data_IF_192013826998
#
_entry.id   IF_192013826998
#
_cell.length_a   1.000
_cell.length_b   1.000
_cell.length_c   1.000
_cell.angle_alpha   90.00
_cell.angle_beta   90.00
_cell.angle_gamma   90.00
#
_symmetry.space_group_name_H-M   'P 1'
#
loop_
_entity.id
_entity.type
_entity.pdbx_description
1 polymer ?
#
# COMPACT_ATOMS: atom_id res chain seq x y z
N UNK A 1 34.36 -2.71 -8.44
CA UNK A 1 33.20 -3.11 -8.21
C UNK A 1 32.23 -2.25 -8.22
N UNK A 2 31.08 -2.24 -9.08
CA UNK A 2 29.88 -1.23 -8.93
C UNK A 2 28.90 -1.60 -8.12
N UNK A 3 28.43 -0.73 -7.30
CA UNK A 3 27.18 -0.31 -6.48
C UNK A 3 26.06 0.53 -6.81
N UNK A 4 25.03 0.15 -6.86
CA UNK A 4 23.56 0.92 -6.91
C UNK A 4 22.69 0.71 -6.03
N UNK A 5 22.09 2.03 -5.77
CA UNK A 5 20.82 1.89 -5.11
C UNK A 5 19.50 1.95 -6.21
N UNK A 6 18.51 1.01 -6.28
CA UNK A 6 17.48 1.43 -7.00
C UNK A 6 15.79 1.19 -5.97
N UNK A 7 15.23 2.70 -5.92
CA UNK A 7 14.10 2.93 -5.28
C UNK A 7 13.32 3.78 -6.10
N UNK A 8 11.91 3.48 -5.96
CA UNK A 8 10.71 3.86 -6.57
C UNK A 8 9.91 4.46 -5.19
N UNK A 9 8.46 5.06 -6.15
CA UNK A 9 7.41 5.55 -4.94
C UNK A 9 6.98 6.12 -3.72
N UNK A 10 8.49 7.10 -3.71
CA UNK A 10 8.83 7.75 -2.46
C UNK A 10 7.32 8.08 -1.79
N UNK A 11 6.45 9.11 -2.88
CA UNK A 11 5.34 9.78 -2.39
C UNK A 11 5.91 10.59 -1.20
N UNK A 12 6.95 11.33 -1.03
CA UNK A 12 7.33 12.12 0.09
C UNK A 12 6.07 12.93 0.75
N UNK A 13 6.04 13.37 2.29
CA UNK A 13 4.51 14.11 2.65
C UNK A 13 3.20 13.53 2.46
N UNK A 14 3.06 12.12 1.91
CA UNK A 14 2.06 11.76 1.63
C UNK A 14 1.13 11.39 2.75
N UNK A 15 -0.02 11.41 3.32
CA UNK A 15 -0.54 11.12 4.75
C UNK A 15 -0.41 9.97 4.64
N UNK A 16 -0.60 9.26 5.79
CA UNK A 16 -0.93 7.48 6.01
C UNK A 16 -2.15 7.36 6.34
N UNK A 17 -3.03 7.11 4.91
CA UNK A 17 -4.41 7.04 4.75
C UNK A 17 -5.19 6.18 6.11
N UNK A 18 -6.10 6.57 6.70
CA UNK A 18 -6.48 5.87 7.71
C UNK A 18 -6.09 5.64 9.48
N UNK A 19 -5.50 6.19 9.58
CA UNK A 19 -4.55 6.90 10.74
C UNK A 19 -5.27 8.40 11.09
N UNK A 20 -5.49 8.95 10.41
CA UNK A 20 -5.78 10.43 10.91
C UNK A 20 -6.85 10.83 11.95
N UNK A 21 -7.95 9.69 11.73
CA UNK A 21 -9.07 9.55 12.58
C UNK A 21 -8.70 9.56 14.25
N UNK A 22 -7.69 8.91 14.53
CA UNK A 22 -7.29 8.12 15.64
C UNK A 22 -7.00 9.15 16.97
N UNK A 23 -7.24 9.22 17.86
CA UNK A 23 -6.54 10.27 19.09
C UNK A 23 -5.31 9.99 19.48
N UNK A 24 -5.44 8.74 19.65
CA UNK A 24 -4.33 8.10 20.12
C UNK A 24 -3.06 7.24 18.93
N UNK A 25 -3.38 7.33 17.59
CA UNK A 25 -2.77 6.88 16.75
C UNK A 25 -0.79 7.91 17.49
N UNK A 26 0.30 7.18 17.18
CA UNK A 26 1.44 8.29 17.29
C UNK A 26 1.76 9.55 15.92
N UNK A 27 1.00 10.42 16.30
CA UNK A 27 0.44 11.29 14.76
C UNK A 27 1.93 11.91 14.79
N UNK A 28 2.66 11.85 15.27
CA UNK A 28 4.32 12.59 15.24
C UNK A 28 5.49 11.49 14.51
N UNK A 29 4.78 10.23 14.67
CA UNK A 29 5.74 8.93 14.17
C UNK A 29 5.02 8.92 12.70
N UNK A 30 3.82 8.78 12.57
CA UNK A 30 2.53 8.89 11.42
C UNK A 30 2.99 9.90 10.02
N UNK A 31 3.43 11.37 10.53
CA UNK A 31 3.35 12.49 10.12
C UNK A 31 4.50 12.69 9.35
N UNK A 32 5.54 11.95 10.01
CA UNK A 32 6.73 11.88 8.86
C UNK A 32 7.71 10.99 8.64
N UNK A 33 6.71 9.71 8.22
CA UNK A 33 6.99 8.23 8.00
C UNK A 33 7.75 8.40 6.73
N UNK A 34 6.98 8.52 5.82
CA UNK A 34 7.84 8.72 4.37
C UNK A 34 9.18 9.77 4.54
N UNK A 35 9.15 10.88 5.01
CA UNK A 35 10.04 11.59 5.52
C UNK A 35 11.39 10.32 6.34
N UNK A 36 11.07 10.11 6.84
CA UNK A 36 12.40 9.15 7.50
C UNK A 36 12.71 7.94 6.97
N UNK A 37 11.68 7.09 6.27
CA UNK A 37 11.65 6.54 5.36
C UNK A 37 12.72 6.70 4.14
N UNK A 38 12.45 8.12 3.52
CA UNK A 38 13.84 8.60 2.85
C UNK A 38 15.01 8.57 3.21
N UNK A 39 15.42 9.24 4.39
CA UNK A 39 16.21 9.34 5.33
C UNK A 39 16.87 7.91 5.52
N UNK A 40 16.44 6.95 6.06
CA UNK A 40 17.16 5.54 5.70
C UNK A 40 17.49 4.78 4.23
N UNK A 41 16.86 5.52 3.56
CA UNK A 41 17.01 5.31 2.02
C UNK A 41 18.64 6.12 1.85
N UNK A 42 18.84 7.23 2.02
CA UNK A 42 19.89 8.42 2.27
C UNK A 42 20.85 7.87 3.16
N UNK A 43 20.72 7.29 4.06
CA UNK A 43 21.97 6.98 4.88
C UNK A 43 22.39 5.41 4.56
N UNK A 44 21.39 4.37 4.25
CA UNK A 44 21.64 2.92 3.34
C UNK A 44 22.86 3.36 2.05
N UNK A 45 22.02 4.55 1.46
CA UNK A 45 23.21 4.83 0.64
C UNK A 45 24.55 4.99 0.52
N UNK A 46 24.48 6.08 1.78
CA UNK A 46 26.20 6.59 2.05
C UNK A 46 26.41 5.43 2.84
N UNK A 47 26.39 4.57 3.58
CA UNK A 47 26.47 3.55 4.47
C UNK A 47 27.43 2.50 3.14
N UNK A 48 26.65 2.01 2.58
CA UNK A 48 26.99 1.14 1.41
C UNK A 48 27.89 1.99 0.24
N UNK A 49 28.58 2.86 0.06
CA UNK A 49 29.07 3.40 -0.88
C UNK A 49 28.74 3.08 -1.76
N UNK A 50 27.52 3.11 -2.12
CA UNK A 50 26.81 3.26 -3.58
C UNK A 50 27.39 4.33 -4.37
N UNK A 51 27.72 3.85 -6.05
CA UNK A 51 28.33 5.12 -6.92
C UNK A 51 27.08 5.66 -7.08
N UNK A 52 25.75 5.18 -7.56
CA UNK A 52 24.65 6.32 -7.20
C UNK A 52 23.48 5.72 -6.91
N UNK A 53 22.42 6.41 -6.76
CA UNK A 53 20.77 6.23 -6.44
C UNK A 53 20.35 6.36 -7.41
N UNK A 54 19.39 5.40 -8.13
CA UNK A 54 17.97 5.43 -8.99
C UNK A 54 16.94 5.89 -8.47
N UNK A 55 15.89 7.06 -8.41
CA UNK A 55 14.76 7.62 -8.27
C UNK A 55 13.91 6.95 -9.40
N UNK A 56 12.98 5.87 -9.29
CA UNK A 56 12.30 5.80 -10.31
C UNK A 56 10.82 6.26 -10.17
N UNK A 57 10.49 7.53 -10.57
CA UNK A 57 9.42 7.90 -10.50
C UNK A 57 8.60 7.99 -9.21
N UNK A 58 7.39 8.68 -8.94
CA UNK A 58 6.51 9.05 -8.05
C UNK A 58 7.26 9.48 -6.83
N UNK A 59 8.12 10.54 -6.59
CA UNK A 59 8.62 11.00 -5.52
C UNK A 59 7.92 12.19 -4.71
N UNK A 60 7.18 12.50 -5.64
CA UNK A 60 6.05 13.67 -4.81
C UNK A 60 4.69 13.18 -5.15
N UNK A 61 4.10 13.20 -4.23
CA UNK A 61 2.21 13.10 -4.23
C UNK A 61 1.44 14.47 -4.47
N UNK A 62 0.75 14.42 -5.15
CA UNK A 62 -0.27 15.51 -5.79
C UNK A 62 -1.51 16.32 -4.46
N UNK A 63 -0.70 17.12 -4.48
CA UNK A 63 -1.04 18.35 -3.55
C UNK A 63 -0.30 19.71 -2.50
N UNK A 64 1.24 19.72 -2.59
CA UNK A 64 1.87 20.58 -2.15
C UNK A 64 1.20 21.74 -2.05
N UNK A 65 0.86 22.54 -1.43
CA UNK A 65 0.74 24.09 -1.29
C UNK A 65 2.59 25.39 -0.80
N UNK A 66 3.79 24.31 -0.46
CA UNK A 66 4.57 24.86 0.21
C UNK A 66 5.91 24.27 -0.07
N UNK A 67 7.05 25.28 -0.18
CA UNK A 67 8.25 25.06 -0.48
C UNK A 67 8.96 23.77 0.49
N UNK A 68 8.24 23.44 1.67
CA UNK A 68 9.35 22.52 2.18
C UNK A 68 9.44 21.02 2.20
N UNK A 69 8.73 20.32 1.65
CA UNK A 69 9.01 19.10 0.32
C UNK A 69 10.18 19.10 -0.12
N UNK A 70 10.47 20.19 -1.19
CA UNK A 70 11.12 20.66 -1.96
C UNK A 70 12.88 20.97 -1.12
N UNK A 71 13.08 21.53 0.17
CA UNK A 71 13.63 21.87 0.54
C UNK A 71 14.62 20.45 1.35
N UNK A 72 13.55 19.70 1.85
CA UNK A 72 14.03 18.70 2.63
C UNK A 72 14.74 17.08 1.49
N UNK A 73 14.03 17.41 0.51
CA UNK A 73 14.54 16.48 -0.76
C UNK A 73 15.89 17.02 -1.40
N UNK A 74 16.20 18.44 -1.14
CA UNK A 74 17.44 18.81 -1.91
C UNK A 74 18.95 19.26 -0.91
N UNK A 75 17.87 18.98 0.46
CA UNK A 75 18.85 18.79 1.56
C UNK A 75 19.87 17.31 1.75
N UNK A 76 18.62 16.62 1.36
CA UNK A 76 19.02 15.22 1.10
C UNK A 76 20.19 14.68 -0.25
N UNK A 77 19.56 15.69 -1.04
CA UNK A 77 20.83 15.16 -2.63
C UNK A 77 21.87 16.03 -2.16
N UNK A 78 22.31 17.17 -1.42
CA UNK A 78 23.30 17.24 -0.73
C UNK A 78 24.12 17.38 0.12
N UNK A 79 23.39 15.78 0.84
CA UNK A 79 24.40 14.88 1.84
C UNK A 79 24.97 14.10 0.41
N UNK A 80 24.14 12.91 -0.35
CA UNK A 80 24.58 12.45 -1.29
C UNK A 80 25.78 12.78 -2.16
N UNK A 81 25.74 14.18 -2.72
CA UNK A 81 26.62 15.48 -3.21
C UNK A 81 27.92 15.00 -2.38
N UNK A 82 27.58 15.33 -0.85
CA UNK A 82 29.12 15.24 -0.23
C UNK A 82 29.85 14.13 0.14
N UNK A 83 28.76 12.86 -0.28
CA UNK A 83 29.16 11.82 -0.04
C UNK A 83 30.14 11.27 -1.61
N UNK A 84 29.87 12.32 -3.08
CA UNK A 84 30.16 11.63 -3.89
C UNK A 84 29.08 11.04 -4.50
N UNK A 85 28.42 11.06 -4.14
CA UNK A 85 27.17 9.44 -4.80
C UNK A 85 26.39 10.72 -6.04
N UNK A 86 26.11 10.15 -6.95
CA UNK A 86 25.46 10.00 -8.28
C UNK A 86 23.96 9.98 -7.91
N UNK A 87 23.16 10.86 -8.32
CA UNK A 87 21.79 10.59 -8.43
C UNK A 87 20.64 10.87 -9.80
N UNK A 88 20.23 9.84 -10.17
CA UNK A 88 19.40 9.86 -11.28
C UNK A 88 17.81 9.55 -11.18
N UNK A 89 17.25 10.38 -11.90
CA UNK A 89 15.64 10.64 -11.63
C UNK A 89 14.90 10.11 -12.86
N UNK A 90 13.76 9.35 -12.90
CA UNK A 90 12.77 9.65 -14.09
C UNK A 90 11.37 9.91 -13.07
N UNK A 91 10.41 11.05 -13.66
CA UNK A 91 9.39 11.19 -13.05
C UNK A 91 8.57 10.11 -13.50
N UNK A 92 7.69 10.13 -12.58
CA UNK A 92 6.40 9.30 -12.31
C UNK A 92 5.34 10.72 -12.81
N UNK A 93 3.85 9.81 -12.46
CA UNK A 93 2.83 10.18 -13.14
C UNK A 93 2.02 11.48 -11.69
N UNK A 94 2.48 11.39 -10.67
CA UNK A 94 2.32 12.54 -9.63
C UNK A 94 3.05 13.57 -9.87
N UNK A 95 4.64 13.28 -10.28
CA UNK A 95 5.84 14.35 -10.40
C UNK A 95 5.44 15.33 -11.53
N UNK A 96 4.67 14.56 -12.55
CA UNK A 96 4.61 15.17 -13.92
C UNK A 96 3.60 16.27 -13.86
N UNK A 97 2.71 16.54 -12.74
CA UNK A 97 2.08 17.25 -11.89
C UNK A 97 2.17 18.36 -11.52
N UNK A 98 3.15 18.26 -10.34
CA UNK A 98 3.34 19.27 -9.48
C UNK A 98 4.56 20.23 -10.13
N UNK A 99 3.79 21.49 -10.00
CA UNK A 99 4.69 22.82 -10.76
C UNK A 99 5.91 23.26 -10.21
N UNK A 100 5.61 22.94 -8.81
CA UNK A 100 6.33 23.85 -7.82
C UNK A 100 8.40 23.25 -7.74
N UNK A 101 8.16 21.36 -7.96
CA UNK A 101 9.49 20.82 -8.53
C UNK A 101 9.75 21.05 -9.55
N UNK A 102 9.53 21.56 -10.91
CA UNK A 102 9.89 21.60 -11.79
C UNK A 102 10.61 22.89 -11.75
N UNK A 103 10.47 24.05 -10.73
CA UNK A 103 11.39 25.29 -10.93
C UNK A 103 12.23 25.30 -9.61
N UNK A 104 12.45 24.21 -9.21
CA UNK A 104 13.78 24.17 -8.19
C UNK A 104 15.00 23.84 -8.29
N UNK A 105 16.18 24.33 -8.43
CA UNK A 105 17.45 24.15 -8.61
C UNK A 105 17.90 22.49 -8.17
N UNK A 106 18.48 22.05 -8.80
CA UNK A 106 18.62 20.47 -8.49
C UNK A 106 20.17 20.79 -8.25
N UNK A 107 20.81 19.68 -7.10
CA UNK A 107 22.25 20.26 -6.93
C UNK A 107 22.86 19.88 -8.00
N UNK A 108 24.08 19.55 -8.23
CA UNK A 108 24.78 19.42 -9.81
C UNK A 108 25.51 17.61 -9.78
N UNK A 109 24.95 16.79 -8.78
CA UNK A 109 25.24 15.64 -8.56
C UNK A 109 23.64 14.78 -9.12
N UNK A 110 22.55 15.32 -9.33
CA UNK A 110 21.11 14.87 -9.28
C UNK A 110 21.34 15.81 -11.09
N UNK A 111 20.62 14.25 -11.38
CA UNK A 111 20.24 14.28 -13.28
C UNK A 111 18.41 13.80 -13.20
N UNK A 112 17.67 14.85 -13.78
CA UNK A 112 16.47 14.57 -14.06
C UNK A 112 16.42 13.91 -15.31
N UNK A 113 16.17 13.00 -15.70
CA UNK A 113 15.49 12.70 -17.20
C UNK A 113 14.67 13.48 -17.92
N UNK A 114 14.70 13.78 -18.96
CA UNK A 114 13.99 14.70 -20.53
C UNK A 114 12.63 13.93 -20.14
N UNK A 115 11.07 14.41 -20.22
CA UNK A 115 9.90 13.94 -20.20
C UNK A 115 10.10 14.05 -22.05
N UNK A 116 10.37 14.29 -22.90
CA UNK A 116 10.73 14.34 -24.57
C UNK A 116 10.82 13.07 -25.15
N UNK A 117 12.00 12.67 -24.57
CA UNK A 117 12.66 11.38 -25.10
C UNK A 117 13.86 11.09 -24.28
N UNK A 118 13.88 9.44 -24.74
CA UNK A 118 14.40 8.40 -24.02
C UNK A 118 16.29 9.67 -23.99
N UNK A 119 16.98 9.80 -23.03
CA UNK A 119 18.20 10.15 -22.87
C UNK A 119 19.23 8.93 -22.63
N UNK A 120 20.47 9.46 -22.71
CA UNK A 120 21.44 7.69 -21.97
C UNK A 120 22.94 8.69 -21.53
N UNK A 121 22.76 8.17 -20.46
CA UNK A 121 24.43 9.31 -19.42
C UNK A 121 25.22 7.89 -19.31
N UNK A 122 26.37 8.20 -19.91
CA UNK A 122 27.58 7.44 -19.93
C UNK A 122 28.40 7.69 -18.82
N UNK A 123 28.80 6.79 -17.80
CA UNK A 123 29.68 6.87 -16.71
C UNK A 123 30.87 6.45 -17.12
N UNK A 124 31.62 6.93 -17.94
CA UNK A 124 32.98 6.17 -18.30
C UNK A 124 33.35 5.11 -17.55
N UNK A 125 33.74 6.17 -16.60
CA UNK A 125 34.76 5.41 -15.39
C UNK A 125 34.14 4.29 -14.71
N UNK A 126 33.14 4.58 -14.54
CA UNK A 126 32.40 2.76 -14.39
C UNK A 126 31.95 2.12 -15.18
N UNK A 127 31.64 2.59 -16.34
CA UNK A 127 31.42 1.31 -17.43
C UNK A 127 29.97 1.08 -17.17
N UNK A 128 29.33 1.97 -17.23
CA UNK A 128 27.92 1.80 -17.10
C UNK A 128 27.05 2.95 -18.19
N UNK A 129 26.25 3.17 -18.44
CA UNK A 129 24.94 3.77 -19.07
C UNK A 129 23.60 3.43 -18.84
N UNK A 130 23.17 4.99 -18.49
CA UNK A 130 21.85 4.95 -17.72
C UNK A 130 21.21 5.82 -18.67
N UNK A 131 20.02 4.76 -19.09
CA UNK A 131 18.71 4.94 -20.13
C UNK A 131 17.41 5.39 -19.02
N UNK A 132 16.86 6.59 -19.66
CA UNK A 132 15.58 6.77 -18.97
C UNK A 132 14.88 7.83 -19.88
N UNK A 133 13.60 8.00 -19.60
CA UNK A 133 12.67 8.80 -19.92
C UNK A 133 11.38 9.08 -19.06
N UNK A 134 11.36 10.38 -18.36
CA UNK A 134 10.18 11.18 -17.44
C UNK A 134 8.76 10.81 -18.18
N UNK A 135 7.87 11.20 -17.48
CA UNK A 135 6.04 11.39 -18.13
C UNK A 135 6.06 12.75 -18.20
N UNK A 136 5.69 12.80 -19.39
CA UNK A 136 5.27 14.67 -19.62
C UNK A 136 3.96 14.84 -19.23
N UNK A 137 3.20 14.50 -18.78
CA UNK A 137 1.93 14.42 -18.40
C UNK A 137 1.24 13.12 -17.17
N UNK A 138 0.57 13.58 -15.95
CA UNK A 138 -0.33 12.30 -15.50
C UNK A 138 -0.17 10.90 -16.07
N UNK A 139 -1.41 11.05 -17.22
CA UNK A 139 -1.20 10.14 -17.89
C UNK A 139 -0.38 9.91 -19.35
N UNK A 140 0.35 8.87 -19.28
CA UNK A 140 0.89 8.35 -20.36
C UNK A 140 0.54 7.12 -20.52
N UNK A 141 -0.18 7.36 -21.97
CA UNK A 141 -0.86 5.86 -21.93
C UNK A 141 -0.32 5.33 -23.19
N UNK A 142 1.15 5.66 -23.91
CA UNK A 142 2.27 5.46 -24.82
C UNK A 142 3.45 4.26 -24.02
N UNK A 143 3.25 3.26 -24.98
CA UNK A 143 4.78 2.75 -25.13
C UNK A 143 5.99 3.35 -24.57
N UNK A 144 6.67 3.96 -23.45
CA UNK A 144 7.44 4.44 -23.76
C UNK A 144 8.96 4.01 -24.33
N UNK A 145 8.89 2.29 -23.53
CA UNK A 145 9.68 1.15 -23.53
C UNK A 145 10.61 1.19 -25.18
N UNK A 146 9.48 1.65 -26.38
CA UNK A 146 10.17 1.32 -27.56
C UNK A 146 10.99 2.65 -28.27
N UNK A 147 11.28 3.26 -27.17
CA UNK A 147 12.21 4.95 -27.79
C UNK A 147 13.41 4.90 -26.77
N UNK A 148 13.65 3.77 -26.02
CA UNK A 148 14.79 3.20 -25.55
C UNK A 148 15.67 2.87 -26.28
N UNK A 149 16.95 3.41 -26.15
CA UNK A 149 17.78 2.88 -27.61
C UNK A 149 18.10 1.46 -27.53
N UNK A 150 19.02 0.57 -28.17
CA UNK A 150 19.86 -0.69 -27.59
C UNK A 150 20.92 -0.73 -27.06
N UNK A 151 20.85 -1.82 -26.55
CA UNK A 151 22.14 -2.18 -25.85
C UNK A 151 23.50 -1.79 -26.55
N UNK A 152 24.08 -0.65 -25.45
CA UNK A 152 25.31 -0.69 -26.15
C UNK A 152 27.07 -1.70 -26.02
N UNK A 153 27.27 -1.97 -26.26
CA UNK A 153 28.94 -2.84 -26.20
C UNK A 153 29.90 -1.90 -25.28
N UNK A 154 30.41 -3.31 -24.45
CA UNK A 154 31.62 -2.47 -23.76
C UNK A 154 30.71 -1.41 -22.17
N UNK A 155 29.55 -1.86 -22.15
CA UNK A 155 29.19 -0.97 -21.01
C UNK A 155 28.16 -2.14 -19.96
N UNK A 156 27.85 -1.83 -18.72
CA UNK A 156 26.60 -2.30 -18.19
C UNK A 156 25.43 -1.08 -18.54
N UNK A 157 24.52 -1.78 -19.47
CA UNK A 157 23.21 -1.20 -20.22
C UNK A 157 21.68 -0.82 -18.83
N UNK A 158 21.22 0.08 -18.03
CA UNK A 158 20.52 0.38 -17.18
C UNK A 158 19.24 0.98 -17.25
N UNK A 159 18.12 0.51 -17.42
CA UNK A 159 17.21 0.95 -18.17
C UNK A 159 16.05 1.66 -17.03
N UNK A 160 15.58 2.84 -17.13
CA UNK A 160 14.77 3.41 -15.74
C UNK A 160 13.52 3.87 -16.21
N UNK A 161 12.61 2.67 -15.55
CA UNK A 161 11.10 3.33 -16.69
C UNK A 161 10.07 3.05 -15.17
N UNK A 162 9.26 4.33 -15.26
CA UNK A 162 8.03 4.18 -14.73
C UNK A 162 6.91 3.44 -15.35
N UNK A 163 6.60 2.39 -15.22
CA UNK A 163 5.49 1.87 -15.95
C UNK A 163 5.06 0.37 -15.32
N UNK A 164 3.54 0.66 -15.56
CA UNK A 164 2.82 -0.84 -14.45
C UNK A 164 2.40 -1.81 -15.36
N UNK A 165 3.52 -2.15 -16.72
CA UNK A 165 3.98 -3.33 -17.33
C UNK A 165 2.60 -3.84 -17.51
N UNK A 166 2.33 -4.25 -18.92
CA UNK A 166 0.55 -4.35 -19.63
C UNK A 166 1.11 -5.92 -19.26
N UNK A 167 -1.01 -6.29 -19.07
CA UNK A 167 -0.98 -7.75 -18.76
C UNK A 167 -1.51 -8.11 -17.65
N UNK A 168 -1.69 -7.26 -16.58
CA UNK A 168 -1.68 -7.17 -14.91
C UNK A 168 -2.76 -6.50 -14.50
N UNK A 169 -4.19 -7.56 -13.63
CA UNK A 169 -4.80 -6.91 -13.47
C UNK A 169 -5.01 -5.96 -12.41
N UNK A 170 -5.67 -4.51 -12.46
CA UNK A 170 -5.83 -4.29 -11.49
C UNK A 170 -5.15 -2.56 -11.34
N UNK A 171 -4.49 -2.40 -12.64
CA UNK A 171 -3.41 -0.97 -12.67
C UNK A 171 -4.46 -0.40 -13.88
N UNK A 172 -4.17 0.87 -13.61
CA UNK A 172 -3.81 1.77 -14.74
C UNK A 172 -3.12 1.61 -16.11
N UNK A 173 -3.45 1.83 -17.17
CA UNK A 173 -2.71 1.62 -18.14
C UNK A 173 -1.15 2.80 -18.50
N UNK A 174 -0.53 3.11 -17.03
CA UNK A 174 0.84 4.25 -17.48
C UNK A 174 2.15 3.73 -17.60
N UNK A 175 2.30 4.26 -18.84
CA UNK A 175 3.53 3.82 -20.03
C UNK A 175 3.53 2.07 -20.01
N UNK A 176 2.21 1.77 -20.44
CA UNK A 176 2.16 0.22 -20.74
C UNK A 176 3.41 -0.26 -21.95
N UNK A 177 4.16 -1.19 -21.17
CA UNK A 177 5.15 -2.34 -21.92
C UNK A 177 5.06 -3.27 -21.38
N UNK A 178 5.59 -4.33 -22.53
CA UNK A 178 5.55 -5.83 -21.86
C UNK A 178 6.58 -6.39 -21.61
N UNK A 179 6.99 -7.42 -20.93
CA UNK A 179 8.56 -7.93 -20.25
C UNK A 179 9.70 -8.46 -21.81
N UNK A 180 8.77 -8.97 -22.22
CA UNK A 180 9.68 -9.12 -24.26
C UNK A 180 10.27 -7.99 -24.95
N UNK A 181 9.15 -7.09 -24.55
CA UNK A 181 9.73 -5.59 -25.15
C UNK A 181 10.91 -5.01 -24.16
N UNK A 182 10.64 -5.20 -23.10
CA UNK A 182 12.16 -4.98 -22.07
C UNK A 182 13.09 -5.51 -22.31
N UNK A 183 12.80 -6.95 -22.80
CA UNK A 183 13.95 -8.20 -22.88
C UNK A 183 14.67 -7.50 -24.09
N UNK A 184 13.87 -7.21 -24.89
CA UNK A 184 14.25 -6.69 -26.45
C UNK A 184 15.53 -5.82 -26.48
N UNK A 185 15.45 -4.82 -25.47
CA UNK A 185 16.85 -3.75 -25.53
C UNK A 185 17.86 -4.37 -25.37
N UNK A 186 17.60 -5.62 -25.02
CA UNK A 186 19.14 -6.43 -24.35
C UNK A 186 20.19 -5.89 -22.91
N UNK A 187 19.32 -4.84 -21.71
CA UNK A 187 19.91 -4.33 -20.98
C UNK A 187 19.93 -5.60 -20.18
N UNK A 188 21.21 -4.98 -19.22
CA UNK A 188 21.35 -5.69 -18.00
C UNK A 188 20.58 -5.84 -16.84
N UNK A 189 19.83 -4.40 -16.54
CA UNK A 189 19.08 -4.21 -15.85
C UNK A 189 17.97 -3.14 -15.80
N UNK A 190 16.96 -3.71 -15.49
CA UNK A 190 15.60 -2.68 -15.72
C UNK A 190 15.26 -2.32 -14.14
N UNK A 191 15.43 -1.30 -13.55
CA UNK A 191 15.21 -0.57 -13.16
C UNK A 191 13.35 -0.11 -13.21
N UNK A 192 12.20 -0.59 -12.62
CA UNK A 192 10.94 -0.18 -12.96
C UNK A 192 10.74 0.31 -11.84
N UNK A 193 9.51 1.65 -11.68
CA UNK A 193 8.46 1.79 -10.74
C UNK A 193 7.25 2.26 -11.43
N UNK A 194 5.97 2.16 -10.19
CA UNK A 194 4.80 2.33 -10.25
C UNK A 194 4.03 1.62 -9.47
N UNK A 195 4.38 0.44 -9.49
CA UNK A 195 4.20 -0.78 -8.75
C UNK A 195 4.92 -0.82 -7.03
N UNK A 196 3.99 -0.47 -6.07
CA UNK A 196 4.47 0.02 -4.69
C UNK A 196 4.75 -1.59 -4.07
N UNK A 197 4.55 -2.83 -5.02
CA UNK A 197 4.39 -4.33 -4.24
C UNK A 197 5.87 -4.86 -5.02
N UNK A 198 6.78 -4.71 -4.09
CA UNK A 198 8.29 -5.30 -4.56
C UNK A 198 7.97 -6.84 -5.62
N UNK A 199 9.07 -6.41 -6.49
CA UNK A 199 8.68 -7.62 -7.42
C UNK A 199 10.03 -7.91 -8.15
N UNK A 200 10.61 -9.47 -8.32
CA UNK A 200 11.53 -9.52 -9.39
C UNK A 200 11.13 -10.31 -10.49
N UNK A 201 10.66 -9.25 -11.31
CA UNK A 201 9.62 -9.57 -12.93
C UNK A 201 10.67 -10.55 -13.94
N UNK A 202 12.02 -10.50 -13.64
CA UNK A 202 12.85 -11.51 -14.56
C UNK A 202 14.16 -11.47 -14.00
N UNK A 203 14.69 -12.75 -13.85
CA UNK A 203 16.32 -12.63 -13.41
C UNK A 203 17.37 -12.37 -14.58
N UNK A 204 16.98 -12.89 -15.93
CA UNK A 204 17.64 -12.68 -16.99
C UNK A 204 16.50 -12.45 -18.05
N UNK A 205 17.35 -10.94 -18.52
CA UNK A 205 17.99 -9.79 -17.22
C UNK A 205 17.03 -9.49 -16.42
N UNK A 206 17.77 -8.69 -15.45
CA UNK A 206 16.91 -8.66 -14.42
C UNK A 206 15.79 -6.80 -14.76
N UNK A 207 14.52 -7.48 -14.26
CA UNK A 207 13.85 -6.58 -14.18
C UNK A 207 13.10 -6.64 -13.05
N UNK A 208 13.07 -5.31 -12.34
CA UNK A 208 12.94 -5.36 -10.94
C UNK A 208 11.92 -4.23 -10.81
N UNK A 209 10.74 -4.43 -10.20
CA UNK A 209 10.10 -3.25 -8.94
C UNK A 209 10.45 -2.87 -7.55
N UNK A 210 11.24 -2.08 -7.54
CA UNK A 210 11.92 -2.02 -5.64
C UNK A 210 10.46 -2.15 -4.98
N UNK A 211 9.24 -1.69 -5.41
CA UNK A 211 8.14 -1.00 -4.56
C UNK A 211 8.29 0.40 -3.98
N UNK A 212 7.09 0.56 -3.24
CA UNK A 212 7.53 1.90 -2.60
C UNK A 212 8.24 1.74 -1.51
N UNK A 213 9.01 2.29 -0.46
CA UNK A 213 9.99 2.75 0.28
C UNK A 213 8.86 2.49 1.57
N UNK A 214 7.80 3.25 2.11
CA UNK A 214 7.23 3.40 3.28
C UNK A 214 5.26 3.41 2.92
N UNK A 215 4.93 2.33 3.50
CA UNK A 215 3.51 1.61 3.04
C UNK A 215 2.53 2.92 3.48
N UNK A 216 1.96 3.27 2.84
CA UNK A 216 0.59 4.86 2.99
C UNK A 216 -0.80 3.85 3.83
N UNK A 217 -1.06 3.06 3.41
CA UNK A 217 -2.54 2.32 3.81
C UNK A 217 -2.47 0.92 3.99
N UNK A 218 -3.41 0.21 4.25
CA UNK A 218 -3.58 -1.16 4.59
C UNK A 218 -3.48 -1.73 3.33
N UNK A 219 -3.75 -1.49 1.71
CA UNK A 219 -3.42 -2.46 0.47
C UNK A 219 -1.98 -2.44 0.25
N UNK A 220 -0.75 -1.46 0.82
CA UNK A 220 0.35 -1.94 1.16
C UNK A 220 1.06 -2.26 2.05
N UNK A 221 0.62 -3.79 2.06
CA UNK A 221 0.99 -4.55 3.17
C UNK A 221 2.77 -4.93 3.36
N UNK A 222 3.31 -4.84 4.06
CA UNK A 222 4.67 -6.21 4.53
C UNK A 222 6.04 -5.08 4.51
N UNK A 223 7.11 -5.46 4.23
CA UNK A 223 8.61 -4.33 4.43
C UNK A 223 7.83 -3.91 3.04
N UNK A 224 9.16 -2.58 3.33
CA UNK A 224 8.91 -1.85 2.13
C UNK A 224 10.25 -1.02 2.03
N UNK A 225 11.20 -0.89 1.02
CA UNK A 225 12.15 -0.61 1.09
C UNK A 225 12.89 0.05 -0.72
N UNK A 226 14.42 -0.90 -0.72
CA UNK A 226 14.74 -0.18 -1.97
C UNK A 226 16.02 -1.89 -2.30
N UNK A 227 16.26 -1.99 -3.35
CA UNK A 227 16.93 -2.69 -3.70
C UNK A 227 18.85 -1.89 -3.95
N UNK A 228 19.59 -2.89 -3.16
CA UNK A 228 20.86 -2.73 -3.77
C UNK A 228 21.54 -3.55 -4.50
N UNK A 229 22.32 -3.52 -5.20
CA UNK A 229 22.88 -3.78 -7.02
C UNK A 229 23.66 -3.37 -7.10
N UNK A 230 25.25 -5.26 -6.67
CA UNK A 230 26.25 -5.32 -7.27
C UNK A 230 26.56 -5.87 -8.85
N UNK A 231 27.49 -4.42 -9.08
CA UNK A 231 27.57 -5.14 -10.88
C UNK A 231 29.17 -5.58 -10.70
N UNK A 232 29.82 -6.49 -11.35
CA UNK A 232 31.55 -6.82 -11.22
C UNK A 232 31.55 -7.66 -12.71
N UNK A 233 32.41 -7.04 -12.67
CA UNK A 233 33.02 -7.28 -14.84
C UNK A 233 32.15 -7.45 -15.98
N UNK A 234 31.12 -5.68 -15.85
CA UNK A 234 29.67 -5.37 -16.61
C UNK A 234 28.24 -5.96 -16.18
N UNK A 235 28.73 -6.81 -15.21
CA UNK A 235 27.46 -7.92 -15.15
C UNK A 235 26.90 -7.62 -13.47
N UNK A 236 25.65 -8.08 -13.64
CA UNK A 236 24.68 -8.19 -11.90
C UNK A 236 25.16 -9.08 -12.01
N UNK A 237 25.50 -9.14 -10.30
CA UNK A 237 26.17 -10.38 -9.50
C UNK A 237 25.47 -10.51 -8.52
N UNK A 238 24.99 -9.90 -7.87
CA UNK A 238 23.93 -9.57 -6.75
C UNK A 238 22.74 -8.81 -7.13
N UNK A 239 22.03 -8.79 -5.99
CA UNK A 239 20.71 -8.34 -5.79
C UNK A 239 20.50 -8.50 -4.37
N UNK A 240 20.29 -7.66 -3.52
CA UNK A 240 19.92 -7.22 -1.93
C UNK A 240 18.49 -6.29 -1.99
N UNK A 241 17.90 -6.99 -1.15
CA UNK A 241 16.45 -6.09 -0.41
C UNK A 241 16.88 -5.63 0.90
N UNK A 242 16.67 -3.99 0.94
CA UNK A 242 16.53 -3.34 2.11
C UNK A 242 15.81 -2.94 2.38
N UNK A 243 15.05 -3.21 4.05
CA UNK A 243 14.12 -2.79 4.60
C UNK A 243 14.30 -1.01 5.06
N UNK A 244 13.36 -0.12 4.53
CA UNK A 244 13.45 1.39 4.87
C UNK A 244 12.49 1.87 5.65
N UNK A 245 11.29 0.79 5.14
CA UNK A 245 9.83 1.47 6.34
C UNK A 245 10.07 1.65 7.43
N UNK A 246 9.41 2.89 8.42
CA UNK A 246 9.80 2.63 9.85
C UNK A 246 8.29 2.15 10.96
N UNK A 247 7.07 2.25 9.86
CA UNK A 247 5.87 1.26 10.30
C UNK A 247 5.14 0.20 9.46
N UNK A 248 4.83 -0.84 9.73
CA UNK A 248 4.04 -1.75 8.75
C UNK A 248 2.88 -1.70 9.02
N UNK A 249 2.17 -2.06 7.32
CA UNK A 249 1.18 -2.23 7.12
C UNK A 249 0.61 -3.63 7.31
N UNK A 250 -0.11 -4.09 8.45
CA UNK A 250 -0.85 -5.93 8.29
C UNK A 250 -2.32 -6.13 8.34
N UNK A 251 -2.41 -6.91 7.21
CA UNK A 251 -3.66 -7.70 7.55
C UNK A 251 -3.59 -8.69 8.29
N UNK A 252 -4.16 -9.15 9.31
CA UNK A 252 -4.47 -10.13 10.72
C UNK A 252 -5.54 -10.86 10.24
N UNK A 253 -5.49 -11.58 9.73
CA UNK A 253 -6.76 -12.64 10.02
C UNK A 253 -6.64 -13.58 10.82
N UNK A 254 -7.95 -13.74 11.70
CA UNK A 254 -8.17 -14.53 13.18
C UNK A 254 -9.45 -15.41 12.60
N UNK A 255 -9.04 -16.82 12.90
CA UNK A 255 -10.20 -17.68 12.59
C UNK A 255 -10.71 -18.35 14.31
N UNK A 256 -11.60 -17.95 14.97
CA UNK A 256 -12.30 -17.72 16.13
C UNK A 256 -13.20 -19.25 16.04
N UNK A 257 -13.26 -19.93 14.79
CA UNK A 257 -14.35 -21.34 15.21
C UNK A 257 -13.86 -21.97 16.32
N UNK A 258 -12.78 -22.26 16.84
CA UNK A 258 -12.33 -23.14 18.22
C UNK A 258 -12.81 -22.06 19.31
N UNK A 259 -12.87 -20.85 19.14
CA UNK A 259 -13.25 -20.01 20.19
C UNK A 259 -15.18 -19.97 20.95
N UNK A 260 -14.66 -20.38 21.77
CA UNK A 260 -16.14 -21.15 22.85
C UNK A 260 -16.33 -19.69 23.84
N UNK A 261 -15.43 -18.91 24.46
CA UNK A 261 -15.85 -17.58 24.93
C UNK A 261 -15.11 -16.53 24.64
N UNK A 262 -15.25 -15.46 25.41
CA UNK A 262 -14.55 -14.04 25.41
C UNK A 262 -13.17 -14.33 25.51
N UNK A 263 -12.36 -15.19 26.11
CA UNK A 263 -11.60 -14.54 26.73
C UNK A 263 -10.55 -15.84 25.54
N UNK A 264 -11.41 -16.97 25.42
CA UNK A 264 -10.39 -17.48 23.99
C UNK A 264 -10.22 -16.79 22.67
N UNK A 265 -11.37 -15.28 22.53
CA UNK A 265 -11.18 -15.04 21.15
C UNK A 265 -10.02 -13.93 21.89
N UNK A 266 -9.90 -13.19 22.99
CA UNK A 266 -8.74 -11.99 23.44
C UNK A 266 -7.55 -12.82 23.37
N UNK A 267 -7.05 -14.04 23.36
CA UNK A 267 -5.64 -15.12 23.22
C UNK A 267 -5.83 -15.53 21.88
N UNK A 268 -6.65 -15.58 21.32
CA UNK A 268 -6.50 -15.78 19.91
C UNK A 268 -6.24 -14.63 19.40
N UNK A 269 -6.55 -13.12 19.45
CA UNK A 269 -6.16 -12.18 18.84
C UNK A 269 -5.11 -11.06 19.35
N UNK A 270 -4.43 -11.25 20.30
CA UNK A 270 -2.95 -11.68 21.90
C UNK A 270 -2.40 -12.51 21.04
N UNK A 271 -2.58 -13.85 20.59
CA UNK A 271 -1.14 -14.70 19.72
C UNK A 271 -1.35 -13.92 18.62
N UNK A 272 -1.71 -13.81 17.72
CA UNK A 272 -2.42 -13.35 15.95
C UNK A 272 -0.98 -12.21 16.02
N UNK A 273 -1.46 -10.99 16.93
CA UNK A 273 -0.86 -9.90 17.27
C UNK A 273 0.96 -9.92 17.51
N UNK A 274 1.34 -10.56 18.57
CA UNK A 274 2.60 -11.09 19.07
C UNK A 274 3.20 -12.05 17.76
N UNK A 275 2.43 -12.59 16.80
CA UNK A 275 3.21 -13.13 15.78
C UNK A 275 3.87 -11.93 14.84
N UNK A 276 2.67 -11.33 14.58
CA UNK A 276 3.21 -10.18 13.49
C UNK A 276 3.60 -9.27 13.99
N UNK A 277 3.82 -8.53 15.25
CA UNK A 277 4.81 -8.04 16.07
C UNK A 277 6.35 -8.46 15.28
N UNK A 278 6.98 -9.88 15.59
CA UNK A 278 7.28 -10.48 15.98
C UNK A 278 8.15 -10.88 14.58
N UNK A 279 7.34 -10.66 13.34
CA UNK A 279 7.71 -10.29 11.66
C UNK A 279 8.04 -9.11 11.30
N UNK A 280 7.64 -8.21 12.48
CA UNK A 280 8.06 -6.69 12.14
C UNK A 280 9.71 -6.17 12.30
N UNK A 281 10.20 -6.75 13.17
CA UNK A 281 11.54 -6.38 13.17
C UNK A 281 11.80 -5.49 13.70
N UNK A 282 10.69 -5.37 14.89
CA UNK A 282 10.91 -4.53 16.36
C UNK A 282 10.09 -2.92 15.77
N UNK A 283 9.63 -2.92 14.37
CA UNK A 283 8.96 -1.90 13.37
C UNK A 283 7.39 -1.73 14.14
N UNK A 284 6.57 -0.63 14.18
CA UNK A 284 5.78 -0.70 14.65
C UNK A 284 4.78 -1.02 13.70
N UNK A 285 3.31 -1.70 13.86
CA UNK A 285 2.58 -2.10 13.35
C UNK A 285 1.19 -1.53 12.82
N UNK A 286 0.42 -1.09 12.08
CA UNK A 286 -1.05 -0.76 11.86
C UNK A 286 -1.75 -1.85 11.27
N UNK A 287 -2.83 -2.27 11.88
CA UNK A 287 -3.36 -3.97 11.74
C UNK A 287 -4.65 -3.62 11.19
N UNK A 288 -4.69 -4.27 10.20
CA UNK A 288 -6.42 -4.58 9.96
C UNK A 288 -7.08 -6.14 10.93
N UNK A 289 -7.60 -5.88 11.29
CA UNK A 289 -7.93 -7.58 12.51
C UNK A 289 -9.21 -7.95 11.57
N UNK A 290 -9.00 -9.20 11.06
CA UNK A 290 -9.99 -9.93 9.84
C UNK A 290 -10.27 -11.05 11.12
N UNK A 291 -11.82 -10.94 11.58
CA UNK A 291 -12.00 -11.92 12.65
C UNK A 291 -13.12 -12.55 11.70
N UNK A 292 -12.82 -14.13 11.65
CA UNK A 292 -13.51 -14.95 10.47
C UNK A 292 -14.18 -16.22 11.43
N UNK A 293 -14.60 -17.42 10.52
CA UNK A 293 -14.88 -18.68 11.08
C UNK A 293 -16.21 -18.61 11.58
N UNK A 294 -16.54 -19.99 11.71
CA UNK A 294 -18.03 -20.22 12.27
C UNK A 294 -17.79 -20.66 14.06
N UNK A 295 -18.44 -19.70 14.49
CA UNK A 295 -18.00 -19.80 16.16
C UNK A 295 -19.06 -19.49 16.86
N UNK A 296 -19.30 -19.69 18.31
CA UNK A 296 -20.63 -19.57 19.26
C UNK A 296 -20.48 -18.28 19.79
N UNK A 297 -19.77 -17.85 19.44
CA UNK A 297 -19.16 -16.36 19.84
C UNK A 297 -19.77 -15.29 19.20
N UNK A 298 -19.96 -15.70 18.04
CA UNK A 298 -20.40 -14.66 16.95
C UNK A 298 -21.90 -13.69 17.32
N UNK A 299 -22.67 -13.97 17.92
CA UNK A 299 -23.84 -13.17 18.62
C UNK A 299 -23.61 -12.49 19.24
N UNK A 300 -22.41 -12.38 20.30
CA UNK A 300 -22.13 -11.66 20.65
C UNK A 300 -20.85 -10.67 20.18
N UNK A 301 -20.26 -10.64 19.11
CA UNK A 301 -19.07 -10.55 18.37
C UNK A 301 -20.28 -9.23 17.59
N UNK A 302 -21.10 -9.59 17.12
CA UNK A 302 -21.96 -8.30 16.29
C UNK A 302 -22.62 -7.47 17.10
N UNK A 303 -23.38 -8.12 18.45
CA UNK A 303 -24.27 -7.33 19.60
C UNK A 303 -23.14 -5.81 19.06
N UNK A 304 -22.05 -6.22 19.94
CA UNK A 304 -20.74 -5.55 20.68
C UNK A 304 -19.57 -5.11 19.87
N UNK A 305 -19.54 -4.69 18.80
CA UNK A 305 -18.61 -4.56 18.06
C UNK A 305 -18.00 -3.35 18.09
N UNK A 306 -18.51 -2.19 19.01
CA UNK A 306 -17.32 -1.14 19.78
C UNK A 306 -16.46 -1.70 20.64
N UNK A 307 -17.10 -2.35 21.22
CA UNK A 307 -16.74 -2.71 23.31
C UNK A 307 -15.38 -3.64 22.57
N UNK A 308 -15.59 -4.84 21.49
CA UNK A 308 -14.62 -5.18 21.30
C UNK A 308 -13.53 -4.59 20.58
N UNK A 309 -13.77 -3.66 19.39
CA UNK A 309 -12.88 -3.12 18.94
C UNK A 309 -11.75 -2.32 19.83
N UNK A 310 -12.58 -1.96 20.97
CA UNK A 310 -11.47 -1.39 22.33
C UNK A 310 -11.15 -2.48 22.76
N UNK A 311 -11.42 -3.13 22.95
CA UNK A 311 -11.21 -4.99 23.97
C UNK A 311 -9.73 -4.75 22.68
N UNK A 312 -9.80 -5.13 21.58
CA UNK A 312 -9.09 -5.04 20.94
C UNK A 312 -7.45 -4.56 20.70
N UNK A 313 -8.10 -2.98 20.70
CA UNK A 313 -7.27 -1.86 20.61
C UNK A 313 -6.59 -2.11 22.52
N UNK A 314 -7.13 -2.42 23.40
CA UNK A 314 -6.04 -2.46 24.47
C UNK A 314 -5.12 -3.95 24.20
N UNK A 315 -5.44 -4.90 23.76
CA UNK A 315 -4.51 -5.54 23.63
C UNK A 315 -3.21 -5.05 23.17
N UNK A 316 -3.39 -4.47 21.47
CA UNK A 316 -2.63 -4.26 20.98
C UNK A 316 -1.90 -3.11 21.63
N UNK A 317 -2.24 -2.06 22.42
CA UNK A 317 -1.58 -1.48 23.66
C UNK A 317 -0.93 -1.63 24.54
N UNK A 318 -1.38 -3.45 24.78
CA UNK A 318 -0.46 -3.85 25.98
C UNK A 318 0.64 -4.44 25.63
N UNK A 319 0.66 -5.01 24.43
CA UNK A 319 1.87 -5.43 22.86
C UNK A 319 2.88 -4.33 23.21
N UNK A 320 2.18 -3.31 23.00
CA UNK A 320 3.11 -2.02 22.51
C UNK A 320 3.19 -1.88 21.66
N UNK A 321 3.75 -1.06 20.31
CA UNK A 321 3.99 -0.84 18.72
C UNK A 321 2.82 -1.31 18.02
N UNK A 322 1.90 -1.56 18.62
CA UNK A 322 0.47 -2.25 17.68
C UNK A 322 -0.73 -1.22 17.66
N UNK A 323 -1.15 -0.65 16.16
CA UNK A 323 -1.82 -0.03 16.02
C UNK A 323 -3.06 -0.49 15.25
N UNK A 324 -4.40 -0.52 16.28
CA UNK A 324 -5.46 -1.31 15.54
C UNK A 324 -6.39 0.29 14.49
N UNK A 325 -5.70 -0.23 13.21
CA UNK A 325 -6.62 0.53 11.83
C UNK A 325 -8.08 -0.05 12.13
N UNK A 326 -8.31 -0.85 11.64
CA UNK A 326 -9.93 -1.36 11.64
C UNK A 326 -9.89 -2.85 12.07
N UNK A 327 -11.20 -3.31 12.43
CA UNK A 327 -11.70 -4.62 12.81
C UNK A 327 -12.96 -4.91 11.48
N UNK A 328 -12.76 -5.95 10.88
CA UNK A 328 -14.10 -6.80 10.45
C UNK A 328 -14.14 -8.05 10.81
N UNK A 329 -15.57 -7.59 11.20
CA UNK A 329 -16.26 -8.97 11.90
C UNK A 329 -16.78 -9.79 10.61
N UNK A 330 -16.10 -10.91 10.16
CA UNK A 330 -16.92 -11.78 9.05
C UNK A 330 -16.40 -12.98 9.54
N UNK A 331 -17.39 -13.26 10.85
CA UNK A 331 -17.81 -14.59 11.89
C UNK A 331 -19.30 -14.92 11.49
N UNK A 332 -19.31 -16.13 11.53
CA UNK A 332 -21.02 -16.96 11.01
C UNK A 332 -21.45 -17.38 12.09
N UNK A 333 -22.69 -17.41 12.20
CA UNK A 333 -23.29 -18.46 13.42
C UNK A 333 -22.98 -19.79 13.11
N UNK A 334 -22.47 -20.37 14.38
CA UNK A 334 -22.59 -21.80 14.74
C UNK A 334 -24.20 -22.69 14.51
N UNK A 335 -25.25 -22.03 13.86
CA UNK A 335 -26.25 -22.76 14.20
C UNK A 335 -26.41 -24.56 13.71
N UNK A 336 -26.53 -25.04 14.75
CA UNK A 336 -27.14 -26.51 14.62
C UNK A 336 -28.43 -26.09 13.60
N UNK A 337 -28.96 -26.27 12.51
CA UNK A 337 -29.69 -26.42 12.03
C UNK A 337 -31.80 -26.99 12.79
N UNK A 338 -31.13 -28.29 13.83
CA UNK A 338 -31.83 -29.04 14.22
C UNK A 338 -32.35 -28.08 15.57
N UNK A 339 -31.58 -27.42 16.15
CA UNK A 339 -31.83 -26.44 17.70
C UNK A 339 -32.86 -25.41 17.50
N UNK A 340 -32.84 -24.80 16.48
CA UNK A 340 -34.07 -23.74 16.00
C UNK A 340 -35.14 -24.37 15.73
N UNK A 341 -35.28 -25.07 14.81
CA UNK A 341 -36.87 -26.06 14.75
C UNK A 341 -37.53 -26.52 16.36
N UNK A 342 -37.12 -26.49 17.51
CA UNK A 342 -38.12 -26.91 18.20
C UNK A 342 -39.02 -25.82 19.14
N UNK A 343 -38.11 -24.17 19.03
CA UNK A 343 -38.91 -23.08 19.80
C UNK A 343 -39.78 -22.69 19.91
N UNK A 344 -39.97 -21.93 18.17
CA UNK A 344 -41.41 -20.97 18.44
C UNK A 344 -41.63 -20.98 16.75
N UNK A 345 -42.50 -21.25 16.00
CA UNK A 345 -43.02 -21.42 14.47
C UNK A 345 -42.94 -20.35 13.69
N UNK A 346 -43.47 -18.88 14.98
CA UNK A 346 -43.93 -17.68 14.35
C UNK A 346 -41.77 -17.19 14.35
N UNK A 347 -40.89 -17.46 15.04
CA UNK A 347 -39.88 -17.06 15.23
C UNK A 347 -39.35 -17.40 13.96
N UNK A 348 -39.53 -18.59 13.65
CA UNK A 348 -38.63 -19.23 12.55
C UNK A 348 -39.79 -18.91 11.16
N UNK A 349 -40.27 -18.32 11.22
CA UNK A 349 -40.81 -17.28 9.69
C UNK A 349 -40.36 -16.83 9.60
N UNK A 350 -39.99 -15.71 11.06
CA UNK A 350 -39.31 -13.96 10.95
C UNK A 350 -38.13 -14.25 10.51
N UNK A 351 -37.62 -15.28 10.94
CA UNK A 351 -35.97 -15.79 10.46
C UNK A 351 -35.91 -15.92 9.02
N UNK A 352 -36.46 -17.25 8.53
CA UNK A 352 -36.91 -17.09 7.07
C UNK A 352 -36.90 -15.73 6.67
N UNK A 353 -38.30 -14.90 6.89
CA UNK A 353 -38.19 -13.56 5.96
C UNK A 353 -36.95 -12.92 5.88
N UNK A 354 -36.16 -12.77 7.42
CA UNK A 354 -34.83 -12.20 7.14
C UNK A 354 -34.08 -12.55 6.72
N UNK A 355 -33.60 -13.85 6.18
CA UNK A 355 -32.96 -14.53 5.74
C UNK A 355 -33.21 -14.30 3.77
N UNK A 356 -34.61 -14.00 3.49
CA UNK A 356 -35.31 -14.07 1.79
C UNK A 356 -35.12 -12.35 2.09
N UNK A 357 -35.34 -11.79 3.06
CA UNK A 357 -34.88 -10.03 2.77
C UNK A 357 -34.12 -9.55 1.56
N UNK A 358 -34.10 -10.03 0.73
CA UNK A 358 -33.51 -9.30 -0.81
C UNK A 358 -33.48 -7.71 -0.31
N UNK A 359 -32.24 -7.02 0.10
CA UNK A 359 -31.89 -5.63 -0.15
C UNK A 359 -31.60 -4.98 -1.72
N UNK A 360 -32.50 -5.28 -2.22
CA UNK A 360 -31.95 -5.64 -3.81
C UNK A 360 -32.16 -4.04 -4.49
N UNK A 361 -30.47 -3.76 -4.72
CA UNK A 361 -29.87 -2.94 -5.70
C UNK A 361 -29.91 -1.39 -5.69
N UNK A 362 -31.39 -1.29 -4.51
CA UNK A 362 -31.21 0.60 -4.09
C UNK A 362 -29.72 0.81 -3.00
N UNK A 363 -29.13 1.82 -3.68
CA UNK A 363 -28.21 2.49 -2.80
C UNK A 363 -28.75 2.74 -1.65
N UNK A 364 -28.01 2.93 -0.13
CA UNK A 364 -28.53 3.56 0.83
C UNK A 364 -28.95 4.86 0.70
N UNK A 365 -28.47 5.77 -0.04
CA UNK A 365 -29.60 6.78 -0.23
C UNK A 365 -30.94 6.89 -0.44
N UNK A 366 -31.23 5.64 -1.04
CA UNK A 366 -32.56 5.04 -1.81
C UNK A 366 -33.62 4.43 -0.22
N UNK A 367 -32.70 4.03 0.58
CA UNK A 367 -33.26 3.31 2.11
C UNK A 367 -33.17 4.11 2.85
N UNK A 368 -32.71 5.24 2.95
CA UNK A 368 -32.52 6.18 3.99
C UNK A 368 -32.65 8.16 3.35
N UNK A 369 -33.67 8.35 2.62
CA UNK A 369 -33.74 9.47 2.20
C UNK A 369 -33.10 10.55 2.52
N UNK A 370 -33.28 11.12 4.19
CA UNK A 370 -31.81 11.52 4.64
C UNK A 370 -30.52 11.87 4.32
N UNK A 371 -30.24 10.24 3.99
CA UNK A 371 -28.73 10.19 3.29
C UNK A 371 -28.13 11.15 2.13
N UNK A 372 -29.56 11.00 1.42
CA UNK A 372 -29.54 11.94 -0.06
C UNK A 372 -29.79 13.42 0.11
N UNK A 373 -30.54 13.99 0.99
CA UNK A 373 -30.29 15.30 1.85
C UNK A 373 -28.73 15.50 2.31
N UNK A 374 -27.75 14.62 2.80
CA UNK A 374 -27.01 14.80 3.54
C UNK A 374 -25.74 14.76 2.08
N UNK A 375 -25.81 13.88 1.21
CA UNK A 375 -25.06 13.87 -0.32
C UNK A 375 -24.81 15.35 -0.46
N UNK A 376 -26.41 16.07 -1.03
CA UNK A 376 -26.17 16.96 -1.79
C UNK A 376 -25.50 18.38 -0.73
N UNK A 377 -25.53 18.11 0.33
CA UNK A 377 -24.53 19.37 1.06
C UNK A 377 -23.06 19.06 1.76
N UNK A 378 -22.69 18.24 1.31
CA UNK A 378 -21.38 17.71 1.23
C UNK A 378 -20.20 17.63 0.40
N UNK A 379 -19.10 18.70 0.50
CA UNK A 379 -18.10 19.11 -0.88
C UNK A 379 -17.93 18.40 -1.75
N UNK A 380 -17.52 18.34 -2.83
CA UNK A 380 -17.15 17.28 -3.99
C UNK A 380 -16.33 16.43 -3.57
N UNK A 381 -15.41 16.97 -2.68
CA UNK A 381 -13.55 16.07 -2.20
C UNK A 381 -13.88 15.30 -1.29
N UNK A 382 -14.89 14.82 -0.99
CA UNK A 382 -15.57 13.75 0.18
C UNK A 382 -15.38 12.42 -0.48
N UNK A 383 -16.38 12.69 -2.14
CA UNK A 383 -16.18 11.65 -3.02
C UNK A 383 -15.35 11.24 -3.53
N UNK A 384 -14.52 11.64 -3.62
CA UNK A 384 -12.61 10.96 -4.12
C UNK A 384 -11.89 9.97 -3.75
N UNK A 385 -12.41 9.07 -4.03
CA UNK A 385 -11.78 7.36 -3.85
C UNK A 385 -12.25 6.31 -3.54
N UNK A 386 -12.25 5.18 -3.73
CA UNK A 386 -12.64 4.04 -4.04
C UNK A 386 -13.28 3.34 -3.12
N UNK A 387 -13.37 3.71 -1.88
CA UNK A 387 -14.16 3.28 -0.89
C UNK A 387 -15.08 4.72 -0.44
N UNK A 388 -15.29 5.12 -1.31
CA UNK A 388 -17.43 6.11 -0.93
C UNK A 388 -18.03 5.48 -0.27
N UNK A 389 -18.16 6.11 1.12
CA UNK A 389 -19.25 5.66 1.88
C UNK A 389 -20.97 5.65 1.12
N UNK A 390 -20.42 6.35 0.54
CA UNK A 390 -22.33 6.65 -0.13
C UNK A 390 -22.32 6.10 -1.63
N UNK A 391 -21.47 5.82 -2.38
CA UNK A 391 -21.45 4.34 -3.51
C UNK A 391 -20.68 3.31 -2.86
N UNK A 392 -21.26 2.37 -2.15
CA UNK A 392 -20.52 1.24 -2.23
C UNK A 392 -20.18 0.11 -2.94
N UNK A 393 -19.41 -0.32 -3.27
CA UNK A 393 -19.29 -1.48 -4.31
C UNK A 393 -20.23 -2.96 -4.15
N UNK A 394 -20.84 -3.47 -4.86
CA UNK A 394 -21.86 -4.24 -4.95
C UNK A 394 -21.47 -4.93 -3.53
N UNK A 395 -19.78 -5.08 -3.64
CA UNK A 395 -19.21 -6.49 -3.03
C UNK A 395 -19.32 -5.61 -1.16
N UNK A 396 -19.26 -4.54 -0.92
CA UNK A 396 -19.54 -4.23 0.12
C UNK A 396 -20.88 -3.86 0.62
N UNK A 397 -21.94 -3.78 -0.36
CA UNK A 397 -23.45 -3.70 0.14
C UNK A 397 -23.79 -5.26 0.40
N UNK A 398 -23.50 -6.02 -0.26
CA UNK A 398 -23.42 -7.35 0.07
C UNK A 398 -23.06 -7.80 1.37
N UNK A 399 -21.49 -7.27 1.81
CA UNK A 399 -20.88 -7.59 3.16
C UNK A 399 -21.79 -6.99 4.22
N UNK A 400 -22.75 -5.61 4.23
CA UNK A 400 -23.22 -4.56 4.94
C UNK A 400 -24.40 -5.63 5.06
N UNK A 401 -24.60 -5.90 4.21
CA UNK A 401 -26.31 -6.83 3.87
C UNK A 401 -26.07 -8.22 5.23
N UNK A 402 -24.93 -8.71 5.10
CA UNK A 402 -24.80 -10.07 5.67
C UNK A 402 -24.85 -10.13 7.28
N UNK A 403 -24.05 -8.30 7.69
CA UNK A 403 -23.85 -7.88 8.80
C UNK A 403 -25.21 -7.22 9.56
N UNK A 404 -26.36 -7.08 8.52
CA UNK A 404 -27.43 -6.60 8.90
C UNK A 404 -28.16 -7.68 9.55
N UNK A 405 -28.41 -8.56 8.52
CA UNK A 405 -29.10 -10.08 8.98
C UNK A 405 -28.60 -10.80 10.35
N UNK A 406 -27.01 -10.85 10.15
CA UNK A 406 -27.00 -11.36 11.30
C UNK A 406 -26.86 -10.75 12.73
N UNK A 407 -27.21 -9.02 12.74
CA UNK A 407 -27.29 -8.28 14.07
C UNK A 407 -28.79 -8.35 14.08
N UNK A 408 -30.04 -8.79 13.10
CA UNK A 408 -31.25 -8.92 13.33
C UNK A 408 -31.58 -10.69 13.90
N UNK A 409 -30.81 -11.56 13.63
CA UNK A 409 -30.61 -12.59 13.83
C UNK A 409 -30.61 -13.07 15.57
N UNK A 410 -29.54 -12.23 15.48
CA UNK A 410 -28.79 -12.25 16.54
C UNK A 410 -29.78 -11.74 17.84
N UNK A 411 -30.43 -10.56 17.26
CA UNK A 411 -31.52 -9.81 18.70
C UNK A 411 -32.35 -10.63 18.86
N UNK A 412 -32.85 -11.67 17.66
CA UNK A 412 -34.02 -12.45 17.65
C UNK A 412 -34.22 -13.38 18.62
N UNK A 413 -32.68 -14.02 18.54
CA UNK A 413 -32.88 -15.05 19.21
C UNK A 413 -32.40 -14.99 20.80
N UNK A 414 -32.14 -13.96 21.32
CA UNK A 414 -31.69 -13.35 22.72
C UNK A 414 -33.06 -13.11 23.77
N UNK A 415 -34.37 -12.71 22.77
CA UNK A 415 -35.71 -12.36 22.84
C UNK A 415 -36.85 -13.40 22.74
N UNK A 416 -35.84 -14.64 21.85
CA UNK A 416 -36.59 -16.17 22.06
C UNK A 416 -36.34 -16.40 23.65
N UNK A 417 -34.85 -17.08 23.83
CA UNK A 417 -34.59 -17.48 24.97
C UNK A 417 -35.10 -16.25 26.35
N UNK A 418 -35.47 -15.32 26.32
CA UNK A 418 -35.68 -14.53 27.25
C UNK A 418 -37.67 -15.23 27.85
N UNK A 419 -38.08 -16.32 27.22
CA UNK A 419 -39.72 -16.37 27.49
C UNK A 419 -39.69 -17.63 28.18
#
# INVERSE_FOLDING_TARGET
>A
MLRFLHTADIHLDSPLKGLESHEDAPVEQIRGATRRAFDNCIDLAIEENVDFLLIVGDLYDVDWKDYNTGLFFASRMGKLNKAGILVFIVSGNHDAVNQITRTMPLPDNVTLFSAKRAHSIRLEDLGVIIHGQSYGSRAVSENLALHYPQYEAGYCNIGLLHTSLTGREGHEAYAPCTVDELKSKGYDYWALGHVHKREIVADDPWIVFPGNIQGRHIRETGAKGATLVTVADGHVTEIQEYELDVLRWVTCPVDLSSCETTSSVYEAVQQAFAVELALANGKPLVVRLILTGHCPVHTQLCQRTAHWTEQFRGIGAGLGNVWLEKVKFQTSQMVRPEEVLEADMALTGLLQSIQELEFDGDTLAALVPELAALQSKLPPEIFIGEESFLHPSPEAIAELRGQVQDLLIAQLLQYGKVR
#
